data_IF_490503990032
#
_entry.id   IF_490503990032
#
_cell.length_a   1.000
_cell.length_b   1.000
_cell.length_c   1.000
_cell.angle_alpha   90.00
_cell.angle_beta   90.00
_cell.angle_gamma   90.00
#
_symmetry.space_group_name_H-M   'P 1'
#
loop_
_entity.id
_entity.type
_entity.pdbx_description
1 polymer ?
#
# COMPACT_ATOMS: atom_id res chain seq x y z
N UNK A 1 11.33 56.29 -15.84
CA UNK A 1 10.48 55.05 -15.99
C UNK A 1 10.96 54.35 -15.72
N UNK A 2 11.61 53.86 -14.64
CA UNK A 2 12.10 52.24 -15.03
C UNK A 2 11.24 51.24 -14.68
N UNK A 3 10.65 50.60 -15.76
CA UNK A 3 9.38 49.06 -14.92
C UNK A 3 10.33 48.20 -14.59
N UNK A 4 10.18 48.48 -13.16
CA UNK A 4 10.73 46.79 -12.83
C UNK A 4 9.41 45.41 -12.98
N UNK A 5 9.95 44.70 -13.92
CA UNK A 5 9.00 43.92 -14.26
C UNK A 5 9.86 42.77 -13.17
N UNK A 6 8.52 42.54 -12.62
CA UNK A 6 9.35 41.20 -11.78
C UNK A 6 8.84 39.70 -12.12
N UNK A 7 9.78 39.27 -12.69
CA UNK A 7 10.58 38.08 -13.10
C UNK A 7 9.93 36.76 -11.96
N UNK A 8 8.45 36.50 -11.38
CA UNK A 8 8.25 35.52 -11.05
C UNK A 8 8.78 34.59 -11.60
N UNK A 9 9.74 33.67 -10.95
CA UNK A 9 10.48 32.75 -11.19
C UNK A 9 9.55 31.57 -11.40
N UNK A 10 8.98 30.73 -12.42
CA UNK A 10 8.30 29.66 -11.94
C UNK A 10 9.16 28.82 -12.16
N UNK A 11 9.92 28.24 -10.99
CA UNK A 11 10.16 27.31 -11.08
C UNK A 11 9.60 25.64 -11.05
N UNK A 12 9.93 25.38 -12.55
CA UNK A 12 9.27 24.70 -13.14
C UNK A 12 9.54 23.31 -12.48
N UNK A 13 8.34 22.48 -11.67
CA UNK A 13 8.29 21.50 -10.80
C UNK A 13 8.66 19.94 -11.80
N UNK A 14 9.89 19.43 -11.54
CA UNK A 14 10.42 18.78 -12.62
C UNK A 14 9.80 17.08 -12.68
N UNK A 15 9.01 16.99 -11.47
CA UNK A 15 7.95 15.85 -11.12
C UNK A 15 6.52 16.19 -11.94
N UNK A 16 6.45 17.13 -12.69
CA UNK A 16 5.08 17.78 -13.03
C UNK A 16 3.77 17.26 -11.94
N UNK A 17 3.85 17.05 -11.19
CA UNK A 17 2.99 16.96 -9.40
C UNK A 17 2.54 18.68 -9.43
N UNK A 18 1.09 18.91 -9.76
CA UNK A 18 0.12 19.77 -9.25
C UNK A 18 -0.07 19.90 -7.47
N UNK A 19 0.25 20.16 -6.90
CA UNK A 19 -0.28 20.28 -5.47
C UNK A 19 -1.17 21.62 -5.11
N UNK A 20 -1.74 21.20 -4.17
CA UNK A 20 -2.89 22.12 -3.45
C UNK A 20 -1.81 23.39 -3.03
N UNK A 21 -2.35 24.51 -2.64
CA UNK A 21 -1.22 25.95 -2.54
C UNK A 21 -0.56 25.46 -1.10
N UNK A 22 -1.35 25.17 -0.07
CA UNK A 22 -1.19 25.10 1.38
C UNK A 22 0.28 23.61 1.74
N UNK A 23 0.26 22.79 0.77
CA UNK A 23 1.25 21.96 0.25
C UNK A 23 3.14 22.20 -0.25
N UNK A 24 3.85 21.63 0.20
CA UNK A 24 5.09 21.33 -0.68
C UNK A 24 5.81 20.10 -0.77
N UNK A 25 6.33 20.17 -1.83
CA UNK A 25 6.71 18.48 -2.21
C UNK A 25 8.40 18.76 -2.16
N UNK A 26 9.07 17.84 -2.15
CA UNK A 26 10.24 17.66 -1.79
C UNK A 26 11.00 15.74 -2.62
N UNK A 27 11.19 15.45 -3.72
CA UNK A 27 11.76 14.28 -4.33
C UNK A 27 13.26 13.73 -3.45
N UNK A 28 12.96 13.10 -2.51
CA UNK A 28 13.50 12.18 -2.09
C UNK A 28 14.48 11.24 -2.52
N UNK A 29 14.00 10.24 -3.62
CA UNK A 29 14.63 9.40 -5.00
C UNK A 29 14.41 9.62 -5.74
N UNK A 30 14.63 9.08 -7.22
CA UNK A 30 14.03 9.08 -8.20
C UNK A 30 14.88 7.96 -8.96
N UNK A 31 14.23 6.80 -9.32
CA UNK A 31 14.37 4.99 -10.46
C UNK A 31 13.64 5.34 -11.51
N UNK A 32 14.67 4.07 -12.39
CA UNK A 32 13.80 4.12 -13.48
C UNK A 32 13.46 2.60 -13.80
N UNK A 33 12.45 2.27 -14.20
CA UNK A 33 11.72 1.25 -14.39
C UNK A 33 11.68 0.47 -13.16
N UNK A 34 11.14 0.94 -11.92
CA UNK A 34 11.30 0.42 -10.72
C UNK A 34 9.83 -0.17 -10.51
N UNK A 35 9.08 0.85 -11.21
CA UNK A 35 7.21 0.65 -11.24
C UNK A 35 7.13 0.42 -9.43
N UNK A 36 7.57 1.63 -8.59
CA UNK A 36 7.34 1.54 -7.11
C UNK A 36 5.73 1.73 -6.71
N UNK A 37 5.52 0.81 -5.62
CA UNK A 37 3.95 1.05 -5.28
C UNK A 37 3.81 1.29 -4.10
N UNK A 38 3.32 0.21 -3.50
CA UNK A 38 3.08 0.55 -2.02
C UNK A 38 4.16 0.64 -0.62
N UNK A 39 3.83 1.18 -0.04
CA UNK A 39 4.96 2.02 0.95
C UNK A 39 4.70 1.85 2.44
N UNK A 40 5.82 1.18 3.04
CA UNK A 40 5.19 1.69 4.65
C UNK A 40 6.86 1.92 5.56
N UNK A 41 6.38 2.32 6.48
CA UNK A 41 7.47 3.21 7.71
C UNK A 41 7.53 1.86 8.22
N UNK A 42 8.97 1.80 8.75
CA UNK A 42 9.31 0.76 9.88
C UNK A 42 9.10 0.56 10.87
N UNK A 43 9.05 -0.09 11.75
CA UNK A 43 8.71 0.16 13.06
C UNK A 43 9.63 0.81 13.79
N UNK A 44 10.83 0.91 13.62
CA UNK A 44 11.92 1.61 14.20
C UNK A 44 11.99 3.30 13.59
N UNK A 45 10.95 3.62 12.35
CA UNK A 45 11.08 5.03 11.87
C UNK A 45 11.97 5.22 11.33
N UNK A 46 13.14 4.93 10.84
CA UNK A 46 14.26 5.07 10.37
C UNK A 46 14.17 4.65 9.00
N UNK A 47 13.19 4.06 8.25
CA UNK A 47 13.35 2.84 7.12
C UNK A 47 11.82 3.77 6.46
N UNK A 48 12.17 3.88 4.57
CA UNK A 48 10.53 3.44 4.19
C UNK A 48 11.22 2.58 3.29
N UNK A 49 10.55 1.05 3.45
CA UNK A 49 10.12 0.10 2.87
C UNK A 49 9.43 0.65 1.51
N UNK A 50 9.59 0.22 -0.10
CA UNK A 50 8.88 0.09 -1.03
C UNK A 50 8.77 -0.81 -2.27
N UNK A 51 7.63 -1.81 -2.21
CA UNK A 51 7.20 -2.40 -3.04
C UNK A 51 7.67 -1.78 -4.49
N UNK A 52 7.74 -3.22 -5.11
CA UNK A 52 8.30 -3.34 -6.49
C UNK A 52 7.40 -4.06 -7.61
N UNK A 53 6.73 -3.51 -8.24
CA UNK A 53 5.61 -4.18 -9.25
C UNK A 53 6.88 -4.43 -10.53
N UNK A 54 7.51 -5.34 -10.66
CA UNK A 54 8.33 -5.71 -11.45
C UNK A 54 8.43 -7.58 -11.50
N UNK A 55 8.43 -7.40 -12.87
CA UNK A 55 8.66 -9.74 -13.34
C UNK A 55 9.47 -9.81 -12.49
N UNK A 56 9.23 -10.92 -11.85
CA UNK A 56 10.27 -11.99 -11.22
C UNK A 56 11.48 -12.21 -12.03
N UNK A 57 12.61 -11.38 -11.54
CA UNK A 57 13.46 -11.12 -12.31
C UNK A 57 14.84 -10.81 -11.06
N UNK A 58 15.89 -11.37 -11.34
CA UNK A 58 17.08 -10.66 -10.39
C UNK A 58 18.10 -9.77 -10.70
N UNK A 59 17.27 -9.04 -11.60
CA UNK A 59 18.11 -7.72 -12.63
C UNK A 59 16.72 -6.78 -12.00
N UNK A 60 15.38 -6.73 -11.76
CA UNK A 60 14.93 -5.82 -11.40
C UNK A 60 14.57 -5.86 -9.71
N UNK A 61 14.14 -4.77 -8.87
CA UNK A 61 13.82 -4.77 -7.41
C UNK A 61 12.30 -5.55 -7.32
N UNK A 62 12.47 -5.94 -6.46
CA UNK A 62 11.14 -6.51 -5.82
C UNK A 62 10.63 -5.06 -4.58
N UNK A 63 12.17 -5.20 -3.89
CA UNK A 63 11.98 -4.08 -2.51
C UNK A 63 12.96 -3.49 -2.40
N UNK A 64 12.40 -1.69 -2.03
CA UNK A 64 13.55 -0.75 -1.72
C UNK A 64 13.69 -0.91 -0.21
N UNK A 65 14.48 -0.37 0.38
CA UNK A 65 14.96 0.41 1.74
C UNK A 65 15.53 1.62 1.58
N UNK A 66 14.68 3.27 2.38
CA UNK A 66 15.55 4.27 2.13
C UNK A 66 15.10 5.04 3.41
N UNK A 67 16.37 5.30 3.92
CA UNK A 67 16.74 6.08 4.89
C UNK A 67 16.22 7.25 5.28
N UNK A 68 14.98 7.50 5.59
CA UNK A 68 13.82 9.15 5.62
C UNK A 68 14.69 9.92 5.57
N UNK A 69 15.70 10.13 6.70
CA UNK A 69 16.40 12.04 7.17
C UNK A 69 17.17 11.75 5.76
N UNK A 70 18.43 10.68 5.46
CA UNK A 70 19.32 10.46 5.05
C UNK A 70 18.89 10.84 3.11
N UNK A 71 17.69 10.31 3.09
CA UNK A 71 17.36 9.84 1.45
C UNK A 71 18.30 8.49 0.86
N UNK A 72 19.71 8.06 1.91
CA UNK A 72 20.33 7.01 1.50
C UNK A 72 19.48 5.53 1.34
N UNK A 73 19.67 5.41 -0.18
CA UNK A 73 18.88 3.91 -0.42
C UNK A 73 19.79 2.87 -0.96
N UNK A 74 18.63 1.19 -1.00
CA UNK A 74 19.42 0.72 -1.48
C UNK A 74 18.06 -0.69 -1.96
N UNK A 75 18.74 -1.22 -3.10
CA UNK A 75 17.61 -2.68 -2.84
C UNK A 75 17.97 -3.66 -1.86
N UNK A 76 16.59 -4.02 -1.33
CA UNK A 76 16.98 -4.51 -0.35
C UNK A 76 16.19 -6.53 -0.98
N UNK A 77 15.63 -6.29 -2.01
CA UNK A 77 15.15 -8.05 -2.27
C UNK A 77 14.99 -7.95 -3.80
N UNK A 78 15.12 -8.83 -4.78
CA UNK A 78 15.06 -9.19 -6.21
C UNK A 78 14.43 -10.52 -5.51
N UNK A 79 13.43 -10.98 -6.99
CA UNK A 79 13.07 -12.12 -7.64
C UNK A 79 11.65 -12.18 -7.06
N UNK A 80 10.97 -11.44 -6.81
CA UNK A 80 9.79 -11.51 -6.61
C UNK A 80 9.15 -10.96 -8.01
N UNK A 81 7.85 -11.69 -7.93
CA UNK A 81 6.48 -11.41 -9.35
C UNK A 81 5.83 -10.30 -8.98
N UNK A 82 5.74 -8.93 -9.56
CA UNK A 82 4.66 -7.85 -9.18
C UNK A 82 4.76 -8.00 -7.84
N UNK A 83 5.94 -7.51 -7.03
CA UNK A 83 5.66 -7.32 -5.42
C UNK A 83 5.01 -6.26 -5.18
N UNK A 84 4.19 -6.25 -3.93
CA UNK A 84 2.79 -5.32 -3.80
C UNK A 84 2.24 -5.09 -2.74
N UNK A 85 1.42 -5.75 -2.36
CA UNK A 85 1.02 -6.00 -0.62
C UNK A 85 2.06 -5.89 0.52
N UNK A 86 1.88 -4.66 1.04
CA UNK A 86 3.09 -4.31 1.91
C UNK A 86 3.14 -3.55 3.47
N UNK A 87 2.91 -4.21 4.27
CA UNK A 87 2.81 -3.78 5.55
C UNK A 87 4.03 -4.67 6.89
N UNK A 88 4.13 -3.89 7.58
CA UNK A 88 4.49 -3.97 9.11
C UNK A 88 3.70 -4.99 9.90
N UNK A 89 4.41 -6.38 9.82
CA UNK A 89 3.53 -7.23 10.84
C UNK A 89 3.73 -6.90 12.60
N UNK A 90 2.81 -6.68 13.63
CA UNK A 90 2.91 -6.70 14.33
C UNK A 90 4.24 -7.30 15.16
N UNK A 91 4.40 -8.37 14.91
CA UNK A 91 6.05 -8.65 15.44
C UNK A 91 7.31 -7.86 14.60
N UNK A 92 7.04 -6.86 14.17
CA UNK A 92 8.39 -5.59 13.38
C UNK A 92 8.80 -6.55 11.94
N UNK A 93 8.04 -8.03 11.53
CA UNK A 93 8.71 -8.24 10.23
C UNK A 93 7.66 -7.33 9.20
N UNK A 94 8.47 -7.51 7.85
CA UNK A 94 7.52 -6.83 6.47
C UNK A 94 6.60 -8.37 6.20
N UNK A 95 5.65 -7.89 5.97
CA UNK A 95 4.84 -9.00 5.09
C UNK A 95 4.71 -8.40 3.35
N UNK A 96 5.23 -8.85 2.27
CA UNK A 96 5.38 -8.31 0.78
C UNK A 96 4.46 -9.52 0.37
N UNK A 97 3.59 -9.14 -0.61
CA UNK A 97 3.07 -10.34 -1.14
C UNK A 97 3.34 -10.07 -2.84
N UNK A 98 2.64 -10.92 -3.32
CA UNK A 98 3.16 -11.05 -5.03
C UNK A 98 1.18 -10.75 -5.66
N UNK A 99 1.52 -10.06 -6.99
CA UNK A 99 0.12 -9.20 -7.40
C UNK A 99 -0.18 -9.91 -8.46
N UNK A 100 -0.36 -11.27 -8.44
CA UNK A 100 -0.60 -12.56 -9.71
C UNK A 100 -1.72 -13.70 -9.12
N UNK A 101 -1.73 -14.25 -10.50
CA UNK A 101 -3.30 -15.06 -9.77
C UNK A 101 -2.85 -16.38 -8.60
N UNK A 102 -1.38 -16.95 -8.90
CA UNK A 102 -0.78 -17.76 -7.84
C UNK A 102 0.33 -17.12 -6.74
N UNK A 103 0.14 -15.77 -6.47
CA UNK A 103 1.09 -15.40 -5.75
C UNK A 103 0.93 -15.62 -4.28
N UNK A 104 2.42 -14.94 -3.71
CA UNK A 104 2.46 -15.33 -2.16
C UNK A 104 2.52 -14.49 -1.44
N UNK A 105 2.57 -14.34 -0.16
CA UNK A 105 3.36 -13.62 0.92
C UNK A 105 4.44 -13.87 1.15
N UNK A 106 5.39 -13.06 1.09
CA UNK A 106 7.02 -13.16 1.68
C UNK A 106 6.94 -12.47 2.65
N UNK A 107 7.70 -13.09 4.10
CA UNK A 107 7.82 -12.66 5.44
C UNK A 107 9.51 -12.14 5.42
N UNK A 108 9.78 -11.46 5.49
CA UNK A 108 11.34 -10.71 5.88
C UNK A 108 11.11 -10.53 7.19
N UNK A 109 11.82 -11.05 8.08
CA UNK A 109 12.36 -10.87 9.83
C UNK A 109 13.15 -9.62 9.38
N UNK A 110 13.31 -8.81 10.71
CA UNK A 110 14.47 -7.96 11.02
C UNK A 110 15.40 -6.99 9.60
N UNK A 111 13.96 -6.56 8.96
CA UNK A 111 14.08 -5.83 7.64
C UNK A 111 15.65 -4.99 7.89
N UNK A 112 15.19 -3.75 8.84
CA UNK A 112 16.91 -2.76 8.91
C UNK A 112 18.18 -3.33 9.07
N UNK A 113 18.24 -4.73 9.27
CA UNK A 113 19.39 -5.38 9.24
C UNK A 113 19.65 -6.32 8.47
N UNK A 114 18.94 -6.39 7.28
CA UNK A 114 19.42 -7.48 5.91
C UNK A 114 20.32 -7.23 5.44
N UNK A 115 21.82 -7.57 4.83
CA UNK A 115 22.00 -6.81 3.59
C UNK A 115 21.58 -6.67 2.91
N UNK A 116 22.02 -5.49 1.73
CA UNK A 116 21.38 -5.11 0.06
C UNK A 116 21.40 -6.51 -0.51
N UNK A 117 20.70 -6.43 -1.42
CA UNK A 117 20.64 -7.78 -2.78
C UNK A 117 20.30 -9.03 -2.53
N UNK A 118 19.55 -9.15 -1.09
CA UNK A 118 19.19 -10.49 -1.49
C UNK A 118 18.04 -10.89 -2.45
N UNK A 119 18.08 -12.01 -2.17
CA UNK A 119 17.31 -13.18 -3.86
C UNK A 119 16.64 -14.05 -3.25
N UNK A 120 15.62 -14.30 -3.93
CA UNK A 120 14.49 -15.34 -4.34
C UNK A 120 14.75 -16.11 -5.35
N UNK A 121 14.40 -17.27 -5.37
CA UNK A 121 14.24 -17.83 -6.20
C UNK A 121 12.87 -18.01 -6.60
N UNK A 122 11.93 -17.79 -7.50
CA UNK A 122 9.88 -18.10 -6.97
C UNK A 122 10.25 -19.43 -7.96
N UNK A 123 10.90 -20.10 -8.90
CA UNK A 123 10.69 -21.66 -9.32
C UNK A 123 11.00 -22.63 -8.35
N UNK A 124 11.63 -22.48 -7.46
CA UNK A 124 11.99 -23.34 -5.84
C UNK A 124 11.90 -22.58 -4.69
N UNK A 125 11.21 -21.83 -4.58
CA UNK A 125 11.10 -20.92 -3.61
C UNK A 125 11.77 -20.89 -2.20
N UNK A 126 13.39 -20.86 -2.56
CA UNK A 126 14.22 -21.01 -2.04
C UNK A 126 14.52 -19.09 -2.28
N UNK A 127 15.13 -18.56 -0.83
CA UNK A 127 15.71 -17.53 -0.95
C UNK A 127 17.30 -17.50 -0.30
N UNK A 128 18.09 -16.05 -0.58
CA UNK A 128 19.55 -16.51 -0.26
C UNK A 128 19.51 -16.48 1.80
N UNK A 129 19.10 -16.47 2.64
CA UNK A 129 18.70 -15.87 3.94
C UNK A 129 17.76 -16.48 4.61
N UNK A 130 17.49 -17.62 5.71
CA UNK A 130 16.28 -17.74 6.20
C UNK A 130 15.90 -16.38 6.76
N UNK A 131 16.02 -15.40 6.89
CA UNK A 131 15.04 -14.56 7.05
C UNK A 131 14.00 -14.16 6.55
N UNK A 132 14.35 -14.22 4.89
CA UNK A 132 13.35 -14.01 3.99
C UNK A 132 12.69 -15.89 3.69
N UNK A 133 11.40 -15.84 4.06
CA UNK A 133 10.40 -16.67 3.54
C UNK A 133 9.17 -16.72 3.36
N UNK A 134 8.69 -17.99 2.20
CA UNK A 134 7.24 -17.85 1.88
C UNK A 134 6.13 -18.47 2.88
N UNK A 135 5.18 -17.82 2.81
CA UNK A 135 4.17 -17.76 3.87
C UNK A 135 3.22 -18.75 3.11
N UNK A 136 3.08 -19.99 3.11
CA UNK A 136 2.79 -21.24 2.50
C UNK A 136 0.87 -21.17 3.27
N UNK A 137 0.76 -20.80 4.11
CA UNK A 137 -0.63 -20.96 5.31
C UNK A 137 -1.38 -19.92 4.96
N UNK A 138 -1.18 -18.80 4.21
CA UNK A 138 -2.04 -17.51 4.18
C UNK A 138 -2.79 -17.47 2.86
N UNK A 139 -2.56 -18.41 1.98
CA UNK A 139 -3.39 -19.06 0.64
C UNK A 139 -2.37 -18.35 -0.49
N UNK A 140 -2.96 -18.97 -1.50
CA UNK A 140 -1.94 -18.39 -2.72
C UNK A 140 -3.24 -17.78 -4.05
N UNK A 141 -3.21 -16.34 -4.07
CA UNK A 141 -4.29 -15.18 -5.16
C UNK A 141 -3.33 -14.20 -4.75
N UNK A 142 -4.23 -13.51 -5.59
CA UNK A 142 -3.56 -12.23 -5.75
C UNK A 142 -3.34 -11.34 -4.99
N UNK A 143 -2.18 -11.44 -4.27
CA UNK A 143 -2.15 -10.30 -3.03
C UNK A 143 -1.79 -9.12 -3.25
N UNK A 144 -2.54 -7.97 -3.09
CA UNK A 144 -2.52 -6.78 -2.55
C UNK A 144 -3.24 -6.27 -1.14
N UNK A 145 -4.45 -5.97 -0.90
CA UNK A 145 -4.70 -5.39 0.05
C UNK A 145 -4.29 -6.37 1.89
N UNK A 146 -3.62 -5.81 2.26
CA UNK A 146 -3.00 -6.30 3.45
C UNK A 146 -3.44 -5.24 4.80
N UNK A 147 -3.78 -5.71 5.74
CA UNK A 147 -4.05 -5.04 7.25
C UNK A 147 -3.75 -5.97 8.59
N UNK A 148 -3.00 -5.57 9.43
CA UNK A 148 -3.19 -6.62 10.63
C UNK A 148 -4.06 -6.49 11.76
N UNK A 149 -4.68 -6.92 12.51
CA UNK A 149 -6.30 -6.69 13.80
C UNK A 149 -5.42 -5.59 14.48
N UNK A 150 -5.84 -4.86 15.29
CA UNK A 150 -5.11 -4.16 16.35
C UNK A 150 -4.77 -4.74 17.40
N UNK A 151 -5.21 -5.87 17.88
CA UNK A 151 -4.61 -6.71 18.61
C UNK A 151 -3.43 -7.81 18.19
N UNK A 152 -3.26 -7.87 17.41
CA UNK A 152 -2.02 -8.25 16.67
C UNK A 152 -2.30 -9.72 16.40
N UNK A 153 -3.72 -9.91 16.67
CA UNK A 153 -3.78 -11.73 16.01
C UNK A 153 -4.09 -12.18 14.85
N UNK A 154 -4.36 -11.47 13.67
CA UNK A 154 -4.88 -11.64 12.66
C UNK A 154 -4.47 -10.84 11.59
N UNK A 155 -4.01 -11.44 10.70
CA UNK A 155 -3.97 -10.56 9.25
C UNK A 155 -5.12 -11.07 8.82
N UNK A 156 -5.51 -9.79 7.78
CA UNK A 156 -6.56 -9.96 6.94
C UNK A 156 -6.00 -9.10 5.46
N UNK A 157 -6.39 -9.69 4.51
CA UNK A 157 -5.90 -10.53 3.30
C UNK A 157 -7.00 -10.15 2.06
N UNK A 158 -6.68 -9.35 0.95
CA UNK A 158 -7.55 -9.52 0.12
C UNK A 158 -6.90 -9.96 -1.36
N UNK A 159 -7.76 -10.93 -1.88
CA UNK A 159 -7.26 -11.38 -3.44
C UNK A 159 -8.22 -10.14 -4.63
N UNK A 160 -7.04 -9.32 -4.63
CA UNK A 160 -7.21 -8.43 -5.94
C UNK A 160 -7.66 -9.05 -7.37
N UNK A 161 -9.03 -9.53 -7.50
CA UNK A 161 -9.45 -10.08 -8.57
C UNK A 161 -11.11 -9.27 -8.71
N UNK A 162 -11.76 -9.31 -9.78
CA UNK A 162 -13.09 -8.74 -10.12
C UNK A 162 -13.61 -9.68 -9.47
N UNK A 163 -13.59 -10.64 -8.69
CA UNK A 163 -14.90 -11.37 -7.55
C UNK A 163 -13.49 -11.86 -6.61
N UNK A 164 -12.80 -10.79 -6.40
CA UNK A 164 -12.26 -11.29 -4.89
C UNK A 164 -12.74 -11.87 -3.66
N UNK A 165 -12.07 -12.20 -2.82
CA UNK A 165 -12.77 -12.29 -1.81
C UNK A 165 -11.55 -11.99 -0.39
N UNK A 166 -12.40 -11.25 0.31
CA UNK A 166 -11.63 -11.51 2.10
C UNK A 166 -11.11 -12.85 2.76
N UNK A 167 -9.65 -12.60 3.21
CA UNK A 167 -9.19 -13.54 4.13
C UNK A 167 -9.01 -13.00 4.96
N UNK A 168 -9.14 -13.82 6.01
CA UNK A 168 -8.57 -13.72 7.84
C UNK A 168 -7.37 -14.84 7.91
N UNK A 169 -5.99 -14.52 8.59
CA UNK A 169 -5.77 -15.77 8.87
C UNK A 169 -5.06 -15.17 10.51
N UNK A 170 -5.20 -16.22 11.33
CA UNK A 170 -4.93 -16.30 12.33
C UNK A 170 -3.08 -16.32 12.49
N UNK A 171 -2.83 -15.59 13.38
CA UNK A 171 -1.18 -15.29 13.21
C UNK A 171 -0.96 -16.40 14.66
N UNK A 172 -1.75 -16.83 15.29
CA UNK A 172 -1.35 -17.97 16.38
C UNK A 172 -1.44 -19.26 15.90
N UNK A 173 -2.83 -19.90 15.28
CA UNK A 173 -3.30 -20.86 15.13
C UNK A 173 -3.39 -21.12 13.72
N UNK A 174 -3.09 -20.26 13.17
CA UNK A 174 -2.56 -20.57 11.53
C UNK A 174 -3.71 -21.14 10.40
N UNK A 175 -4.65 -20.68 10.77
CA UNK A 175 -5.74 -21.09 10.28
C UNK A 175 -6.03 -19.80 9.68
N UNK A 176 -6.53 -20.11 8.28
CA UNK A 176 -7.15 -19.38 6.68
C UNK A 176 -8.24 -19.36 6.61
N UNK A 177 -9.01 -18.28 6.65
CA UNK A 177 -10.48 -18.09 6.86
C UNK A 177 -10.96 -17.49 5.75
N UNK A 178 -12.02 -17.54 4.97
CA UNK A 178 -13.08 -16.62 4.00
C UNK A 178 -13.89 -15.82 4.81
N UNK A 179 -14.19 -14.96 4.24
CA UNK A 179 -15.48 -14.30 4.44
C UNK A 179 -16.72 -14.34 4.08
N UNK A 180 -18.12 -14.60 4.66
CA UNK A 180 -19.26 -15.54 4.28
C UNK A 180 -19.94 -14.24 4.85
N UNK A 181 -20.49 -13.79 4.22
CA UNK A 181 -21.95 -12.70 4.28
C UNK A 181 -23.04 -12.31 5.22
N UNK A 182 -23.47 -13.98 5.77
CA UNK A 182 -24.30 -14.43 6.63
C UNK A 182 -23.79 -15.36 7.45
N UNK A 183 -22.30 -16.26 7.71
CA UNK A 183 -21.96 -17.06 8.24
C UNK A 183 -20.55 -16.54 8.80
N UNK A 184 -20.11 -15.38 9.03
CA UNK A 184 -18.91 -14.81 9.15
C UNK A 184 -18.05 -15.57 8.89
N UNK A 185 -16.50 -16.00 9.51
CA UNK A 185 -15.47 -16.74 8.86
C UNK A 185 -15.18 -17.84 8.93
N UNK A 186 -15.21 -18.78 7.59
CA UNK A 186 -15.42 -19.92 7.07
C UNK A 186 -13.96 -20.85 6.95
N UNK A 187 -13.58 -21.84 7.33
CA UNK A 187 -12.10 -22.44 7.73
C UNK A 187 -12.19 -22.52 5.79
N UNK A 188 -10.75 -21.76 5.56
CA UNK A 188 -9.98 -22.62 3.97
C UNK A 188 -9.63 -23.87 4.52
N UNK A 189 -9.68 -24.97 4.39
CA UNK A 189 -9.10 -26.20 4.12
C UNK A 189 -7.62 -26.30 3.43
N UNK A 190 -7.49 -26.04 2.32
CA UNK A 190 -6.54 -26.03 0.93
C UNK A 190 -6.24 -24.61 0.46
N UNK A 191 -5.09 -23.95 1.51
CA UNK A 191 -4.24 -22.68 1.06
C UNK A 191 -3.73 -22.67 -0.16
N UNK A 192 -3.35 -23.46 -0.74
CA UNK A 192 -2.67 -23.44 -2.47
C UNK A 192 -3.68 -23.71 -3.02
N UNK A 193 -5.05 -23.49 -2.86
CA UNK A 193 -6.29 -23.59 -3.65
C UNK A 193 -7.16 -22.41 -3.01
N UNK A 194 -6.89 -21.46 -2.09
CA UNK A 194 -7.95 -20.85 -1.55
C UNK A 194 -8.99 -20.33 -2.29
N UNK A 195 -8.95 -19.58 -3.13
CA UNK A 195 -9.95 -19.06 -4.09
C UNK A 195 -10.79 -20.04 -4.59
N UNK A 196 -10.49 -21.45 -4.97
CA UNK A 196 -10.96 -22.37 -4.81
C UNK A 196 -12.20 -22.86 -4.11
N UNK A 197 -11.59 -22.97 -2.68
CA UNK A 197 -11.88 -23.53 -1.90
C UNK A 197 -13.46 -22.39 -1.03
N UNK A 198 -12.90 -20.75 -1.37
CA UNK A 198 -13.63 -20.15 -0.94
C UNK A 198 -14.76 -19.63 -2.14
N UNK A 199 -14.63 -20.16 -2.97
CA UNK A 199 -15.86 -20.21 -4.52
C UNK A 199 -16.64 -21.22 -3.86
N UNK A 200 -16.07 -22.58 -3.22
CA UNK A 200 -17.44 -24.18 -2.87
C UNK A 200 -18.02 -23.00 -1.36
N UNK A 201 -17.09 -22.56 -0.57
CA UNK A 201 -17.80 -21.84 0.29
C UNK A 201 -18.55 -20.98 0.43
N UNK A 202 -18.65 -20.56 -1.57
CA UNK A 202 -19.57 -19.23 -1.01
C UNK A 202 -18.99 -17.84 -0.54
N UNK A 203 -17.80 -17.79 -1.02
CA UNK A 203 -17.01 -16.73 0.18
C UNK A 203 -17.75 -14.90 -0.64
N UNK A 204 -17.69 -14.43 0.18
CA UNK A 204 -18.67 -13.02 -0.32
C UNK A 204 -17.23 -12.42 -0.82
N UNK A 205 -18.35 -11.69 -2.23
CA UNK A 205 -17.19 -11.31 -3.52
C UNK A 205 -17.02 -9.78 -3.40
N UNK A 206 -15.98 -9.12 -3.88
CA UNK A 206 -15.78 -7.50 -3.87
C UNK A 206 -15.18 -7.32 -5.16
N UNK A 207 -15.30 -6.47 -5.72
CA UNK A 207 -14.84 -5.72 -6.45
C UNK A 207 -13.35 -4.86 -6.65
N UNK A 208 -12.12 -6.59 -6.38
CA UNK A 208 -11.08 -5.37 -6.75
C UNK A 208 -10.61 -4.52 -5.64
N UNK A 209 -10.38 -5.61 -4.35
CA UNK A 209 -9.60 -4.45 -2.91
C UNK A 209 -8.63 -4.14 -3.02
N UNK A 210 -7.60 -3.05 -3.28
CA UNK A 210 -6.17 -2.82 -3.56
C UNK A 210 -5.69 -2.54 -2.50
N UNK A 211 -6.04 -1.83 -1.60
CA UNK A 211 -5.70 -1.35 -0.20
C UNK A 211 -6.40 -1.78 1.02
N UNK A 212 -5.96 -2.39 2.11
CA UNK A 212 -6.65 -2.16 3.68
C UNK A 212 -6.11 -1.52 4.49
N UNK A 213 -6.72 -0.81 5.50
CA UNK A 213 -6.13 -0.18 6.43
C UNK A 213 -6.82 0.01 8.05
N UNK A 214 -5.95 -0.21 8.70
CA UNK A 214 -6.91 -0.73 10.21
C UNK A 214 -6.84 0.94 11.08
N UNK A 215 -8.01 1.35 11.64
CA UNK A 215 -8.37 2.21 12.18
C UNK A 215 -8.23 2.17 13.60
N UNK A 216 -7.72 3.25 13.87
CA UNK A 216 -7.28 2.94 15.92
C UNK A 216 -8.74 2.25 16.72
N UNK A 217 -9.39 2.25 16.23
CA UNK A 217 -10.96 1.24 16.60
C UNK A 217 -11.19 -0.14 16.22
N UNK A 218 -10.50 -0.43 15.36
CA UNK A 218 -9.90 -2.22 15.21
C UNK A 218 -11.04 -2.22 14.19
N UNK A 219 -11.51 -1.53 13.72
CA UNK A 219 -11.96 -1.56 12.22
C UNK A 219 -10.95 -1.38 10.85
N UNK A 220 -11.60 -1.92 9.63
CA UNK A 220 -10.80 -2.12 8.51
C UNK A 220 -11.03 -1.70 7.62
N UNK A 221 -10.88 -0.12 6.94
CA UNK A 221 -11.25 0.04 5.83
C UNK A 221 -10.17 -0.54 4.71
N UNK A 222 -10.58 -0.38 3.57
CA UNK A 222 -11.09 -1.51 2.48
C UNK A 222 -11.45 -0.67 0.66
N UNK A 223 -10.19 -0.17 -0.13
CA UNK A 223 -10.60 0.94 -0.87
C UNK A 223 -11.14 -0.23 -1.85
N UNK A 224 -12.04 -0.33 -2.39
CA UNK A 224 -13.00 -0.99 -3.60
C UNK A 224 -12.69 0.09 -5.08
N UNK A 225 -11.88 -0.41 -5.69
CA UNK A 225 -11.29 -0.02 -6.93
C UNK A 225 -12.90 0.07 -7.94
N UNK A 226 -12.79 -0.81 -8.44
CA UNK A 226 -13.73 -0.91 -9.35
C UNK A 226 -15.50 -0.33 -9.03
N UNK A 227 -15.82 0.22 -7.78
CA UNK A 227 -16.87 0.71 -7.60
C UNK A 227 -16.92 2.80 -7.28
N UNK A 228 -15.03 2.79 -6.67
CA UNK A 228 -15.04 3.87 -6.36
C UNK A 228 -15.09 4.31 -4.63
N UNK A 229 -15.14 2.89 -3.96
CA UNK A 229 -15.81 3.23 -2.64
C UNK A 229 -14.50 2.95 -1.70
N UNK A 230 -14.57 3.44 -0.74
CA UNK A 230 -14.17 2.85 0.67
C UNK A 230 -15.12 1.91 1.19
N UNK A 231 -15.21 0.54 1.97
CA UNK A 231 -15.65 0.03 2.48
C UNK A 231 -15.10 0.19 4.21
N UNK A 232 -16.06 -0.40 4.87
CA UNK A 232 -15.50 -0.50 6.34
C UNK A 232 -15.78 -1.96 6.85
N UNK A 233 -14.94 -3.13 6.87
CA UNK A 233 -15.41 -3.91 7.83
C UNK A 233 -14.81 -4.04 9.30
N UNK A 234 -16.19 -4.03 10.30
CA UNK A 234 -15.88 -4.39 11.33
C UNK A 234 -16.22 -5.65 12.00
N UNK A 235 -15.04 -6.36 12.32
CA UNK A 235 -15.24 -7.73 12.86
C UNK A 235 -14.97 -8.28 14.16
N UNK A 236 -15.27 -6.98 15.05
CA UNK A 236 -15.35 -6.94 16.32
C UNK A 236 -16.41 -7.86 16.77
N UNK A 237 -17.40 -8.63 16.33
CA UNK A 237 -18.24 -8.83 16.49
C UNK A 237 -18.67 -10.77 15.98
N UNK A 238 -19.24 -11.46 16.61
CA UNK A 238 -19.13 -13.14 16.12
C UNK A 238 -19.50 -13.10 14.64
N UNK A 239 -20.53 -12.05 14.11
CA UNK A 239 -20.89 -11.93 12.48
C UNK A 239 -20.26 -10.48 12.38
N UNK A 240 -18.93 -10.51 10.95
CA UNK A 240 -18.25 -9.81 11.11
C UNK A 240 -19.33 -8.77 10.09
N UNK A 241 -19.35 -7.24 9.62
CA UNK A 241 -20.37 -6.43 8.67
C UNK A 241 -19.66 -5.97 8.01
N UNK A 242 -19.35 -5.96 6.25
CA UNK A 242 -19.11 -5.03 5.39
C UNK A 242 -20.32 -3.49 5.23
N UNK A 243 -19.65 -2.39 5.57
CA UNK A 243 -20.62 -1.10 4.76
C UNK A 243 -19.61 -0.47 4.45
N UNK A 244 -20.20 0.45 2.71
CA UNK A 244 -19.77 1.18 2.49
C UNK A 244 -19.61 2.40 3.77
N UNK A 245 -18.07 2.90 4.20
CA UNK A 245 -17.80 4.06 4.72
C UNK A 245 -17.07 5.30 3.65
N UNK A 246 -17.02 5.35 2.69
CA UNK A 246 -16.80 6.56 1.92
C UNK A 246 -17.56 6.21 0.32
N UNK A 247 -18.35 7.23 -0.03
CA UNK A 247 -18.59 7.11 -1.36
C UNK A 247 -18.91 8.29 -1.72
N UNK A 248 -17.88 9.13 -3.12
CA UNK A 248 -18.27 10.13 -3.38
C UNK A 248 -17.28 10.20 -4.65
N UNK A 249 -18.49 11.19 -5.87
CA UNK A 249 -18.22 11.05 -7.24
C UNK A 249 -17.10 11.18 -7.74
N UNK A 250 -15.91 11.88 -6.88
CA UNK A 250 -14.39 12.57 -7.43
C UNK A 250 -13.55 11.11 -7.26
N UNK A 251 -13.98 9.80 -6.10
CA UNK A 251 -13.05 9.06 -6.40
C UNK A 251 -13.88 7.69 -6.78
N UNK A 252 -12.73 7.48 -8.02
CA UNK A 252 -12.63 7.01 -9.37
C UNK A 252 -12.55 5.61 -8.76
N UNK A 253 -10.84 5.78 -9.00
CA UNK A 253 -10.05 4.25 -9.09
C UNK A 253 -9.52 4.24 -7.07
N UNK A 254 -10.07 4.04 -5.58
CA UNK A 254 -8.99 4.21 -4.98
C UNK A 254 -8.18 3.40 -4.65
N UNK A 255 -7.44 3.43 -4.42
CA UNK A 255 -6.18 2.47 -5.02
C UNK A 255 -5.20 2.48 -2.85
N UNK A 256 -4.51 3.37 -2.84
CA UNK A 256 -3.73 2.92 -1.55
C UNK A 256 -4.17 3.79 -0.43
N UNK A 257 -3.95 3.31 1.01
CA UNK A 257 -4.77 4.16 2.00
C UNK A 257 -3.65 4.31 2.94
N UNK A 258 -4.05 5.45 3.75
CA UNK A 258 -3.16 5.80 5.19
C UNK A 258 -4.04 6.50 5.89
N UNK A 259 -4.04 5.87 7.43
CA UNK A 259 -4.68 6.67 8.19
C UNK A 259 -3.74 7.96 9.38
N UNK A 260 -4.58 9.04 9.38
CA UNK A 260 -3.54 9.76 9.90
C UNK A 260 -4.21 9.95 11.33
N UNK A 261 -3.25 9.16 12.49
CA UNK A 261 -3.89 10.08 14.13
C UNK A 261 -3.81 11.14 14.30
N UNK A 262 -3.17 11.85 13.91
CA UNK A 262 -2.98 13.19 14.54
C UNK A 262 -3.98 14.01 13.83
N UNK A 263 -4.32 14.09 12.52
CA UNK A 263 -5.48 14.66 11.52
C UNK A 263 -6.61 14.09 11.56
N UNK A 264 -6.48 12.98 11.93
CA UNK A 264 -7.81 12.59 11.71
C UNK A 264 -8.32 12.01 10.43
N UNK A 265 -7.51 12.16 9.83
CA UNK A 265 -7.51 12.05 8.21
C UNK A 265 -7.28 10.23 7.46
N UNK A 266 -8.07 10.18 6.65
CA UNK A 266 -7.72 9.15 5.40
C UNK A 266 -7.24 9.88 3.79
N UNK A 267 -5.58 9.40 4.11
CA UNK A 267 -5.19 9.90 2.95
C UNK A 267 -5.35 8.55 2.10
N UNK A 268 -5.60 8.38 0.41
CA UNK A 268 -6.19 7.91 -0.77
C UNK A 268 -5.29 8.51 -1.85
N UNK A 269 -4.52 7.19 -2.22
CA UNK A 269 -4.38 7.41 -3.77
C UNK A 269 -5.39 6.85 -4.53
N UNK A 270 -5.32 7.50 -5.54
CA UNK A 270 -6.48 7.28 -6.68
C UNK A 270 -5.83 7.22 -7.80
N UNK A 271 -6.17 5.69 -8.40
CA UNK A 271 -5.11 5.49 -9.93
C UNK A 271 -6.57 5.45 -11.16
N UNK A 272 -6.20 6.96 -11.38
CA UNK A 272 -6.91 7.61 -12.46
C UNK A 272 -6.07 8.41 -13.86
N UNK A 273 -6.37 8.63 -14.91
CA UNK A 273 -6.08 9.42 -15.60
C UNK A 273 -6.55 11.09 -16.04
N UNK A 274 -6.48 12.17 -14.64
CA UNK A 274 -5.11 12.26 -13.80
C UNK A 274 -5.46 11.38 -12.87
N UNK A 275 -3.76 10.99 -12.14
CA UNK A 275 -4.09 10.59 -10.96
C UNK A 275 -3.92 11.15 -9.57
N UNK A 276 -4.36 10.89 -8.48
CA UNK A 276 -4.74 11.77 -7.41
C UNK A 276 -4.40 11.80 -5.80
N UNK A 277 -3.94 12.87 -5.27
CA UNK A 277 -3.88 12.31 -3.53
C UNK A 277 -5.06 12.81 -3.34
N UNK A 278 -5.89 11.90 -2.44
CA UNK A 278 -7.09 12.95 -1.87
C UNK A 278 -6.86 12.71 -0.27
N UNK A 279 -7.46 13.60 0.66
CA UNK A 279 -7.91 13.22 2.16
C UNK A 279 -8.53 13.96 2.34
N UNK A 280 -9.55 12.74 3.17
CA UNK A 280 -10.97 12.97 4.08
C UNK A 280 -11.03 12.85 5.33
N UNK A 281 -11.45 13.78 5.70
CA UNK A 281 -11.40 14.78 6.89
C UNK A 281 -12.43 14.02 8.24
N UNK A 282 -13.77 12.91 7.31
CA UNK A 282 -14.92 12.08 7.72
C UNK A 282 -16.12 13.43 7.40
N UNK A 283 -15.74 14.65 6.87
CA UNK A 283 -16.64 15.26 6.30
C UNK A 283 -16.67 15.83 4.58
N UNK A 284 -15.17 15.95 4.15
CA UNK A 284 -15.03 16.72 3.28
C UNK A 284 -14.07 15.73 1.95
N UNK A 285 -13.76 15.09 1.31
CA UNK A 285 -12.65 15.00 0.16
C UNK A 285 -11.82 16.19 -0.08
N UNK A 286 -10.97 16.21 0.35
CA UNK A 286 -9.59 17.51 -0.10
C UNK A 286 -8.86 16.76 -1.27
N UNK A 287 -8.73 17.15 -2.14
CA UNK A 287 -7.32 16.96 -3.40
C UNK A 287 -5.86 17.58 -2.49
N UNK A 288 -5.41 17.13 -2.41
CA UNK A 288 -3.69 17.55 -1.76
C UNK A 288 -2.81 17.80 -3.18
N UNK A 289 -2.91 16.42 -3.72
CA UNK A 289 -1.72 16.20 -5.15
C UNK A 289 -2.77 16.09 -6.38
N UNK A 290 -2.39 16.29 -7.24
CA UNK A 290 -2.84 15.62 -8.92
C UNK A 290 -1.50 15.16 -9.77
N UNK A 291 -1.39 14.18 -10.53
CA UNK A 291 -0.67 14.30 -12.00
C UNK A 291 -1.26 13.94 -12.98
N UNK A 292 -0.79 14.17 -14.20
CA UNK A 292 -2.03 14.31 -15.43
C UNK A 292 -1.41 13.13 -16.35
N UNK A 293 -0.19 12.39 -15.83
CA UNK A 293 0.18 11.16 -16.64
C UNK A 293 1.30 10.51 -15.74
N UNK A 294 1.41 10.57 -14.21
CA UNK A 294 2.56 9.59 -14.03
C UNK A 294 0.97 8.94 -12.62
N UNK A 295 1.16 8.05 -12.14
CA UNK A 295 0.42 7.20 -11.16
C UNK A 295 0.96 8.04 -9.50
N UNK A 296 -0.15 8.12 -9.20
CA UNK A 296 0.22 8.50 -7.47
C UNK A 296 -0.51 7.16 -6.96
N UNK A 297 0.96 6.57 -6.01
CA UNK A 297 0.53 5.72 -5.19
C UNK A 297 1.37 5.42 -4.41
N UNK A 298 1.02 4.30 -3.53
CA UNK A 298 1.66 4.24 -2.13
C UNK A 298 2.17 4.96 -1.58
N UNK A 299 0.95 5.72 -0.48
CA UNK A 299 0.56 6.75 0.37
C UNK A 299 1.20 6.19 2.06
N UNK A 300 1.95 6.78 2.59
CA UNK A 300 1.95 6.40 4.07
C UNK A 300 3.08 7.87 4.65
N UNK A 301 2.51 7.81 5.77
CA UNK A 301 3.02 8.48 6.83
C UNK A 301 3.86 8.59 8.03
N UNK A 302 5.06 9.64 8.15
CA UNK A 302 5.77 9.95 8.98
C UNK A 302 6.18 10.89 9.67
N UNK A 303 5.75 10.71 11.03
CA UNK A 303 5.12 12.56 11.57
C UNK A 303 4.19 13.44 11.29
N UNK A 304 4.37 14.86 10.41
CA UNK A 304 3.45 15.45 9.97
C UNK A 304 4.03 15.29 8.30
N UNK A 305 4.77 14.62 7.50
CA UNK A 305 5.09 14.61 6.71
C UNK A 305 4.08 12.94 5.93
N UNK A 306 3.77 13.25 4.58
CA UNK A 306 3.42 12.63 3.73
C UNK A 306 4.05 11.97 2.97
N UNK A 307 4.05 11.06 2.69
CA UNK A 307 5.15 10.22 1.47
C UNK A 307 4.04 9.54 0.44
N UNK A 308 4.92 10.15 -0.99
CA UNK A 308 3.91 9.18 -2.00
C UNK A 308 5.01 8.79 -2.84
N UNK A 309 4.79 7.78 -4.14
CA UNK A 309 5.33 7.39 -5.22
C UNK A 309 4.90 8.51 -6.74
N UNK A 310 5.48 8.03 -7.53
CA UNK A 310 4.93 9.00 -8.56
C UNK A 310 5.53 7.53 -9.46
N UNK A 311 4.80 6.71 -10.23
CA UNK A 311 5.15 5.62 -10.91
C UNK A 311 5.03 6.61 -12.40
N UNK A 312 6.60 6.24 -13.14
CA UNK A 312 5.99 6.83 -14.25
C UNK A 312 6.05 6.30 -15.20
N UNK A 313 5.29 6.59 -15.91
CA UNK A 313 5.16 5.71 -18.05
C UNK A 313 6.20 6.55 -18.63
N UNK A 314 6.70 5.77 -19.64
CA UNK A 314 7.85 6.15 -20.84
C UNK A 314 8.53 6.48 -20.55
N UNK A 315 9.73 6.24 -19.73
CA UNK A 315 10.92 6.64 -19.89
C UNK A 315 11.29 7.13 -18.97
N UNK A 316 10.54 8.32 -18.01
CA UNK A 316 10.80 9.30 -17.17
C UNK A 316 11.07 8.49 -15.53
N UNK A 317 11.88 8.91 -14.62
CA UNK A 317 12.11 8.29 -13.71
C UNK A 317 11.11 8.07 -12.89
N UNK A 318 10.71 6.68 -12.23
CA UNK A 318 9.87 7.10 -11.02
C UNK A 318 10.49 7.99 -9.95
N UNK A 319 9.25 8.63 -9.15
CA UNK A 319 10.42 9.32 -7.64
C UNK A 319 9.26 8.91 -6.24
N UNK A 320 9.98 9.07 -5.35
CA UNK A 320 10.02 9.05 -4.27
C UNK A 320 9.75 10.82 -3.94
N UNK A 321 8.71 10.77 -3.49
CA UNK A 321 8.30 12.69 -2.76
C UNK A 321 7.66 12.18 -1.48
N UNK A 322 8.06 13.45 -1.01
CA UNK A 322 7.59 13.94 0.55
C UNK A 322 6.86 15.23 0.56
N UNK A 323 5.80 14.92 0.73
CA UNK A 323 5.18 16.25 0.69
C UNK A 323 4.75 16.69 2.13
N UNK A 324 4.79 18.18 2.38
CA UNK A 324 4.69 18.47 3.71
C UNK A 324 3.68 19.67 3.76
N UNK A 325 2.81 19.76 4.74
CA UNK A 325 2.16 20.96 4.74
C UNK A 325 2.33 22.54 5.50
N UNK A 326 2.55 23.26 4.37
CA UNK A 326 2.92 24.84 5.02
C UNK A 326 2.59 25.15 6.12
N UNK A 327 3.43 25.68 7.54
CA UNK A 327 3.06 26.55 8.42
C UNK A 327 2.29 27.88 8.32
N UNK A 328 1.49 27.89 8.65
CA UNK A 328 0.71 29.32 8.72
C UNK A 328 1.26 30.00 8.99
N UNK A 329 1.21 31.33 8.33
CA UNK A 329 1.96 32.62 8.37
C UNK A 329 1.52 32.92 10.00
N UNK A 330 0.16 32.60 10.55
CA UNK A 330 0.09 32.98 11.63
C UNK A 330 0.70 32.55 13.17
N UNK A 331 1.50 32.14 13.00
CA UNK A 331 2.06 31.36 14.14
C UNK A 331 3.28 31.81 14.42
N UNK A 332 3.97 33.18 13.99
CA UNK A 332 4.93 33.80 14.58
C UNK A 332 4.58 34.93 15.38
#
# INVERSE_FOLDING_TARGET
FLVFLSLTSCTLNPTGIQLNPAWTSHSLSAWHNHHPDMMVVSQDKQWLYVSCETNASLLAPSLLAIHIETGKQHILLFGLHKADGLKVAPDGSLWLGEEFKDGLFWRITEPATLPSEQRVDRATLASSTPAIMPLHRVGNFKHEGLAFSKDGQFAYMADEWKEGCIYRYNLHTHQLKVLHKDKGWLLIRDAKHARMDAEKLHGQYFNRIEDMETLPNGQILLAETKTGRILKLDDRSTLPKVSTWLENNALIHPDNLAWDDKRHWLWITDDDDPSYLWAWDGHTLREIAHHDSAEITGVTLHGSDVYINLQQNLGQPDVLLRLREKAHVNDL
#
